data_IF_989309800118
#
_entry.id   IF_989309800118
#
_cell.length_a   1.000
_cell.length_b   1.000
_cell.length_c   1.000
_cell.angle_alpha   90.00
_cell.angle_beta   90.00
_cell.angle_gamma   90.00
#
_symmetry.space_group_name_H-M   'P 1'
#
loop_
_entity.id
_entity.type
_entity.pdbx_description
1 polymer ?
#
# COMPACT_ATOMS: atom_id res chain seq x y z
N UNK A 1 0.79 -13.43 -27.28
CA UNK A 1 0.11 -12.53 -26.55
C UNK A 1 -0.64 -13.40 -25.85
N UNK A 2 -0.23 -13.94 -24.89
CA UNK A 2 -1.57 -14.96 -23.84
C UNK A 2 -2.09 -13.93 -23.04
N UNK A 3 -3.55 -14.48 -23.66
CA UNK A 3 -4.69 -13.77 -23.47
C UNK A 3 -5.16 -13.76 -22.02
N UNK A 4 -5.33 -13.02 -20.94
CA UNK A 4 -5.50 -13.51 -19.41
C UNK A 4 -6.86 -13.80 -19.39
N UNK A 5 -7.16 -14.55 -18.36
CA UNK A 5 -8.52 -15.16 -18.08
C UNK A 5 -8.94 -14.33 -17.39
N UNK A 6 -9.83 -13.59 -18.31
CA UNK A 6 -10.75 -12.11 -17.88
C UNK A 6 -11.69 -12.72 -16.88
N UNK A 7 -11.71 -12.18 -14.99
CA UNK A 7 -13.01 -12.94 -14.22
C UNK A 7 -14.06 -11.95 -14.77
N UNK A 8 -15.24 -12.43 -14.29
CA UNK A 8 -16.51 -12.12 -14.29
C UNK A 8 -17.08 -11.77 -12.75
N UNK A 9 -17.91 -10.80 -12.71
CA UNK A 9 -18.36 -9.92 -10.95
C UNK A 9 -18.99 -11.50 -10.32
N UNK A 10 -19.61 -12.20 -11.18
CA UNK A 10 -20.22 -13.53 -9.87
C UNK A 10 -19.22 -14.41 -9.73
N UNK A 11 -18.12 -14.84 -10.71
CA UNK A 11 -17.24 -15.60 -10.38
C UNK A 11 -16.36 -15.86 -9.38
N UNK A 12 -15.86 -17.09 -8.38
CA UNK A 12 -15.56 -17.20 -7.23
C UNK A 12 -13.90 -17.68 -7.47
N UNK A 13 -13.10 -16.89 -8.61
CA UNK A 13 -11.70 -17.01 -8.83
C UNK A 13 -11.26 -16.25 -7.79
N UNK A 14 -11.12 -16.69 -6.15
CA UNK A 14 -10.11 -16.43 -5.21
C UNK A 14 -8.93 -17.50 -5.48
N UNK A 15 -7.68 -16.81 -4.82
CA UNK A 15 -6.92 -17.95 -4.88
C UNK A 15 -6.81 -18.99 -3.97
N UNK A 16 -7.87 -18.75 -3.10
CA UNK A 16 -8.65 -19.65 -1.87
C UNK A 16 -9.26 -20.47 -2.72
N UNK A 17 -10.00 -20.31 -3.81
CA UNK A 17 -11.14 -21.48 -4.06
C UNK A 17 -10.50 -22.08 -5.56
N UNK A 18 -9.36 -21.35 -6.31
CA UNK A 18 -9.01 -21.74 -7.23
C UNK A 18 -7.74 -22.98 -6.16
N UNK A 19 -6.97 -22.55 -5.19
CA UNK A 19 -6.45 -24.06 -4.67
C UNK A 19 -7.46 -24.62 -4.09
N UNK A 20 -8.58 -24.84 -3.43
CA UNK A 20 -9.58 -25.82 -2.93
C UNK A 20 -9.87 -26.90 -3.83
N UNK A 21 -10.25 -26.09 -5.58
CA UNK A 21 -10.57 -26.93 -6.23
C UNK A 21 -9.03 -27.70 -6.97
N UNK A 22 -8.35 -27.11 -6.82
CA UNK A 22 -7.34 -28.18 -7.59
C UNK A 22 -6.87 -29.38 -6.16
N UNK A 23 -7.00 -28.85 -5.18
CA UNK A 23 -7.09 -29.98 -3.97
C UNK A 23 -8.02 -30.91 -4.34
N UNK A 24 -9.13 -30.87 -4.71
CA UNK A 24 -10.62 -31.87 -4.74
C UNK A 24 -10.39 -32.56 -6.00
N UNK A 25 -9.78 -31.53 -7.24
CA UNK A 25 -9.57 -32.74 -8.45
C UNK A 25 -8.35 -33.33 -8.59
N UNK A 26 -7.54 -33.35 -7.58
CA UNK A 26 -6.28 -34.18 -7.35
C UNK A 26 -6.06 -34.69 -5.83
N UNK A 27 -6.73 -35.14 -5.18
CA UNK A 27 -6.56 -35.24 -3.72
C UNK A 27 -5.19 -36.17 -3.74
N UNK A 28 -4.53 -35.41 -2.39
CA UNK A 28 -2.98 -36.35 -2.24
C UNK A 28 -2.81 -37.88 -1.65
N UNK A 29 -4.00 -37.71 -0.84
CA UNK A 29 -4.37 -39.53 -0.26
C UNK A 29 -5.00 -40.61 -1.37
N UNK A 30 -5.12 -41.80 -1.48
CA UNK A 30 -5.01 -42.62 -2.50
C UNK A 30 -7.13 -43.12 -1.53
N UNK A 31 -7.17 -42.84 -0.27
CA UNK A 31 -8.76 -42.72 0.05
C UNK A 31 -9.87 -41.80 -0.46
N UNK A 32 -9.06 -40.49 -1.02
CA UNK A 32 -10.36 -39.48 -1.24
C UNK A 32 -10.82 -39.42 -2.65
N UNK A 33 -12.19 -39.33 -3.44
CA UNK A 33 -12.69 -39.53 -4.35
C UNK A 33 -12.29 -38.22 -5.12
N UNK A 34 -11.77 -38.04 -6.33
CA UNK A 34 -11.37 -36.31 -6.82
C UNK A 34 -13.43 -36.32 -7.15
N UNK A 35 -13.29 -35.06 -7.56
CA UNK A 35 -14.43 -33.97 -7.63
C UNK A 35 -14.74 -34.16 -9.40
N UNK A 36 -15.53 -34.35 -10.07
CA UNK A 36 -15.79 -34.17 -11.17
C UNK A 36 -15.54 -32.42 -11.75
N UNK A 37 -15.10 -32.46 -12.72
CA UNK A 37 -14.91 -30.81 -13.30
C UNK A 37 -16.36 -30.14 -13.69
N UNK A 38 -17.50 -30.91 -13.44
CA UNK A 38 -18.63 -30.27 -13.63
C UNK A 38 -18.66 -29.37 -11.83
N UNK A 39 -18.32 -30.65 -10.69
CA UNK A 39 -18.45 -30.11 -9.82
C UNK A 39 -17.26 -28.46 -9.73
N UNK A 40 -16.17 -29.02 -10.01
CA UNK A 40 -14.95 -27.97 -9.76
C UNK A 40 -15.34 -26.47 -10.55
N UNK A 41 -16.17 -26.72 -11.61
CA UNK A 41 -16.95 -25.32 -12.40
C UNK A 41 -17.80 -25.01 -11.08
N UNK A 42 -18.43 -25.56 -10.70
CA UNK A 42 -19.31 -24.96 -9.47
C UNK A 42 -19.22 -24.34 -8.31
N UNK A 43 -18.20 -25.04 -8.19
CA UNK A 43 -16.98 -24.03 -6.67
C UNK A 43 -16.47 -22.71 -7.40
N UNK A 44 -15.95 -22.75 -8.80
CA UNK A 44 -15.52 -21.21 -8.79
C UNK A 44 -16.47 -20.62 -9.22
N UNK A 45 -18.09 -20.68 -9.63
CA UNK A 45 -18.85 -20.00 -10.16
C UNK A 45 -18.96 -19.92 -11.55
N UNK A 46 -17.96 -20.78 -12.48
CA UNK A 46 -18.20 -20.73 -13.72
C UNK A 46 -19.60 -21.46 -14.67
N UNK A 47 -19.52 -21.16 -15.76
CA UNK A 47 -20.20 -22.32 -16.47
C UNK A 47 -19.21 -23.28 -17.14
N UNK A 48 -19.87 -24.64 -16.75
CA UNK A 48 -19.28 -26.02 -17.22
C UNK A 48 -18.90 -26.33 -18.56
N UNK A 49 -17.24 -25.70 -18.21
CA UNK A 49 -16.44 -24.98 -19.43
C UNK A 49 -14.78 -25.64 -19.24
N UNK A 50 -14.71 -27.11 -19.37
CA UNK A 50 -13.51 -27.71 -19.07
C UNK A 50 -12.06 -26.95 -19.51
N UNK A 51 -12.13 -26.39 -20.62
CA UNK A 51 -11.16 -25.88 -20.97
C UNK A 51 -10.59 -23.87 -20.49
N UNK A 52 -12.01 -23.40 -20.33
CA UNK A 52 -11.95 -22.22 -18.92
C UNK A 52 -11.28 -22.80 -17.65
N UNK A 53 -12.13 -23.74 -17.31
CA UNK A 53 -11.20 -24.26 -15.95
C UNK A 53 -9.65 -24.83 -15.99
N UNK A 54 -9.37 -25.30 -17.05
CA UNK A 54 -7.99 -25.59 -17.02
C UNK A 54 -7.07 -24.16 -17.21
N UNK A 55 -7.24 -23.19 -18.00
CA UNK A 55 -6.64 -22.02 -18.20
C UNK A 55 -6.74 -21.72 -16.82
N UNK A 56 -7.89 -21.01 -15.85
CA UNK A 56 -7.57 -20.33 -14.77
C UNK A 56 -6.79 -21.72 -13.97
N UNK A 57 -6.54 -22.67 -13.90
CA UNK A 57 -5.82 -23.40 -12.83
C UNK A 57 -4.14 -23.49 -13.51
N UNK A 58 -4.06 -23.41 -14.69
CA UNK A 58 -2.88 -23.06 -15.22
C UNK A 58 -1.99 -21.73 -15.13
N UNK A 59 -3.19 -20.11 -15.36
CA UNK A 59 -2.66 -19.41 -14.94
C UNK A 59 -2.82 -18.73 -13.56
N UNK A 60 -3.00 -19.56 -12.51
CA UNK A 60 -3.09 -19.53 -11.50
C UNK A 60 -1.14 -20.25 -10.90
N UNK A 61 -0.92 -21.11 -11.23
CA UNK A 61 0.19 -22.04 -11.35
C UNK A 61 1.38 -21.30 -11.65
N UNK A 62 1.03 -20.56 -13.10
CA UNK A 62 2.31 -19.77 -13.73
C UNK A 62 2.23 -18.84 -12.68
N UNK A 63 1.25 -17.67 -12.12
CA UNK A 63 1.38 -16.94 -11.50
C UNK A 63 2.20 -17.21 -10.13
N UNK A 64 1.92 -18.29 -9.17
CA UNK A 64 1.89 -18.66 -8.33
C UNK A 64 3.83 -18.99 -8.03
N UNK A 65 4.16 -19.72 -9.78
CA UNK A 65 5.39 -20.37 -9.51
C UNK A 65 6.47 -19.08 -10.12
N UNK A 66 5.86 -18.16 -10.88
CA UNK A 66 6.64 -16.84 -10.85
C UNK A 66 6.76 -16.49 -9.96
N UNK A 67 6.37 -15.86 -8.38
CA UNK A 67 5.98 -15.29 -7.86
C UNK A 67 7.22 -16.33 -6.63
N UNK A 68 7.06 -17.58 -6.74
CA UNK A 68 8.11 -18.08 -6.07
C UNK A 68 9.45 -18.20 -6.59
N UNK A 69 9.88 -17.89 -7.93
CA UNK A 69 10.88 -17.65 -8.41
C UNK A 69 11.33 -16.56 -8.12
N UNK A 70 10.37 -15.72 -8.18
CA UNK A 70 11.27 -14.16 -7.79
C UNK A 70 11.72 -14.25 -6.45
N UNK A 71 10.72 -14.38 -5.89
CA UNK A 71 11.38 -14.62 -4.09
C UNK A 71 12.29 -15.21 -3.76
N UNK A 72 12.52 -16.55 -4.50
CA UNK A 72 14.08 -17.57 -4.37
C UNK A 72 15.10 -16.50 -4.69
N UNK A 73 14.81 -16.22 -5.72
CA UNK A 73 16.21 -15.53 -6.36
C UNK A 73 16.42 -14.45 -5.61
N UNK A 74 15.32 -13.43 -4.98
CA UNK A 74 15.64 -12.12 -3.89
C UNK A 74 16.07 -12.52 -2.31
N UNK A 75 15.69 -13.84 -2.02
CA UNK A 75 16.35 -14.63 -0.83
C UNK A 75 17.59 -13.94 -0.36
N UNK A 76 17.72 -13.58 0.93
CA UNK A 76 19.11 -13.25 0.97
C UNK A 76 20.26 -11.80 0.70
N UNK A 77 19.06 -11.59 -0.41
CA UNK A 77 19.70 -10.07 -0.86
C UNK A 77 19.60 -8.65 -0.16
N UNK A 78 20.36 -7.91 -0.24
CA UNK A 78 19.75 -6.94 0.77
C UNK A 78 18.67 -6.26 -0.19
N UNK A 79 18.53 -5.35 0.22
CA UNK A 79 17.17 -4.08 -0.91
C UNK A 79 18.34 -3.06 -1.73
N UNK A 80 18.10 -3.34 -3.39
CA UNK A 80 18.72 -2.48 -4.21
C UNK A 80 18.06 -1.25 -3.84
N UNK A 81 18.71 0.15 -4.55
CA UNK A 81 18.60 1.35 -3.94
C UNK A 81 16.67 1.66 -5.00
N UNK A 82 16.46 0.65 -6.06
CA UNK A 82 15.31 0.79 -6.63
C UNK A 82 14.14 0.75 -5.80
N UNK A 83 14.25 -1.02 -5.20
CA UNK A 83 13.34 -1.53 -4.45
C UNK A 83 13.11 -0.63 -3.20
N UNK A 84 13.97 0.03 -2.32
CA UNK A 84 14.18 1.06 -1.38
C UNK A 84 13.17 3.14 -1.86
N UNK A 85 13.44 3.22 -2.98
CA UNK A 85 12.89 4.14 -3.59
C UNK A 85 11.44 4.02 -3.73
N UNK A 86 11.37 2.69 -4.75
CA UNK A 86 9.70 2.05 -5.03
C UNK A 86 8.93 2.15 -3.52
N UNK A 87 9.23 1.32 -2.40
CA UNK A 87 8.94 0.81 -1.52
C UNK A 87 8.38 2.07 -0.08
N UNK A 88 9.50 3.07 -0.68
CA UNK A 88 9.09 4.68 0.03
C UNK A 88 8.03 5.34 -0.96
N UNK A 89 8.34 5.48 -1.69
CA UNK A 89 7.41 6.38 -2.93
C UNK A 89 6.33 5.56 -2.66
N UNK A 90 5.93 4.27 -2.82
CA UNK A 90 4.51 3.64 -2.44
C UNK A 90 4.01 3.78 -1.41
N UNK A 91 4.28 3.95 -0.46
CA UNK A 91 3.59 3.98 1.21
C UNK A 91 3.76 5.18 1.65
N UNK A 92 4.37 6.24 0.66
CA UNK A 92 3.69 8.00 0.96
C UNK A 92 2.92 7.86 0.35
N UNK A 93 2.82 7.36 -1.02
CA UNK A 93 1.92 7.97 -2.01
C UNK A 93 0.15 6.43 -1.28
N UNK A 94 0.38 5.64 -0.62
CA UNK A 94 -0.76 5.46 0.66
C UNK A 94 -0.97 4.02 -0.06
N UNK A 95 -0.26 3.26 -0.53
CA UNK A 95 0.00 1.76 -0.98
C UNK A 95 -0.36 1.22 0.74
N UNK A 96 -0.70 0.19 1.33
CA UNK A 96 -0.42 -0.83 1.84
C UNK A 96 1.06 -1.65 2.46
N UNK A 97 1.74 -2.19 3.35
CA UNK A 97 2.93 -2.61 3.35
C UNK A 97 2.74 -3.61 2.65
N UNK A 98 1.17 -4.93 2.47
CA UNK A 98 0.97 -5.58 1.90
C UNK A 98 1.34 -5.81 0.21
N UNK A 99 0.64 -4.57 0.17
CA UNK A 99 0.27 -4.13 -1.17
C UNK A 99 1.80 -4.44 -2.43
N UNK A 100 3.16 -3.16 -1.62
CA UNK A 100 4.62 -2.87 -1.89
C UNK A 100 5.05 -4.51 -1.18
N UNK A 101 4.87 -5.46 -0.51
CA UNK A 101 5.56 -6.31 -0.36
C UNK A 101 5.07 -7.64 -1.71
N UNK A 102 4.09 -7.85 -2.39
CA UNK A 102 3.30 -8.49 -3.27
C UNK A 102 3.72 -7.73 -4.56
N UNK A 103 4.14 -6.63 -5.17
CA UNK A 103 4.50 -5.96 -6.01
C UNK A 103 6.20 -6.65 -6.01
N UNK A 104 7.10 -5.92 -4.97
CA UNK A 104 8.13 -6.18 -4.33
C UNK A 104 8.68 -7.72 -4.57
N UNK A 105 7.68 -8.67 -4.73
CA UNK A 105 8.33 -10.01 -3.84
C UNK A 105 9.48 -10.05 -2.96
N UNK A 106 8.94 -9.19 -1.92
CA UNK A 106 9.63 -9.09 -0.32
C UNK A 106 8.78 -9.51 0.55
N UNK A 107 9.13 -9.89 1.88
CA UNK A 107 8.15 -10.48 2.97
C UNK A 107 7.68 -8.45 3.43
N UNK A 108 6.41 -9.31 4.21
CA UNK A 108 6.13 -7.46 4.59
C UNK A 108 6.94 -7.12 5.27
N UNK A 109 7.62 -7.58 6.60
CA UNK A 109 8.80 -7.44 7.32
C UNK A 109 9.57 -6.38 6.77
N UNK A 110 10.62 -7.06 5.86
CA UNK A 110 11.42 -6.55 4.67
C UNK A 110 10.47 -5.78 4.38
N UNK A 111 9.71 -5.23 4.08
CA UNK A 111 9.17 -3.62 3.50
C UNK A 111 9.09 -2.74 5.09
N UNK A 112 8.64 -3.57 6.21
CA UNK A 112 9.06 -2.65 7.23
C UNK A 112 10.46 -1.99 7.51
N UNK A 113 11.29 -3.22 7.77
CA UNK A 113 12.38 -2.73 7.80
C UNK A 113 12.96 -1.69 6.72
N UNK A 114 12.83 -1.85 5.53
CA UNK A 114 13.66 -0.76 4.83
C UNK A 114 12.71 0.71 4.78
N UNK A 115 11.34 0.96 5.11
CA UNK A 115 10.71 1.95 6.07
C UNK A 115 11.23 2.21 7.24
N UNK A 116 11.45 1.90 8.38
CA UNK A 116 12.01 1.69 9.24
C UNK A 116 13.59 2.31 9.16
N UNK A 117 14.33 1.81 8.53
CA UNK A 117 15.77 2.50 8.48
C UNK A 117 16.49 3.35 7.43
N UNK A 118 14.83 3.90 6.43
CA UNK A 118 15.64 5.26 5.68
C UNK A 118 13.94 6.15 6.81
N UNK A 119 14.15 5.83 7.73
CA UNK A 119 13.02 7.10 8.43
C UNK A 119 11.98 7.37 7.84
N UNK A 120 11.02 6.15 7.28
CA UNK A 120 9.56 6.90 6.49
C UNK A 120 8.51 6.93 7.63
N UNK A 121 7.99 8.10 8.34
CA UNK A 121 7.28 7.67 9.42
C UNK A 121 6.02 6.19 9.05
N UNK A 122 5.75 6.17 10.24
CA UNK A 122 4.83 5.04 10.26
C UNK A 122 3.50 5.14 10.10
N UNK A 123 2.45 4.26 9.69
CA UNK A 123 0.91 4.63 9.80
C UNK A 123 0.22 3.55 10.75
N UNK A 124 -0.54 3.88 11.67
CA UNK A 124 -0.83 3.14 13.08
C UNK A 124 -2.10 1.83 12.46
N UNK A 125 -1.46 0.76 13.39
CA UNK A 125 -2.55 -0.24 12.03
C UNK A 125 -3.91 -0.20 13.05
N UNK A 126 -3.88 -0.01 14.14
CA UNK A 126 -5.67 -0.34 14.63
C UNK A 126 -6.21 1.67 14.44
N UNK A 127 -7.28 1.65 14.57
CA UNK A 127 -8.48 2.92 14.34
C UNK A 127 -8.35 3.27 15.76
N UNK A 128 -7.98 2.64 16.65
CA UNK A 128 -8.06 3.46 18.10
C UNK A 128 -6.86 4.69 18.01
N UNK A 129 -5.64 3.95 17.72
CA UNK A 129 -3.81 4.59 17.77
C UNK A 129 -4.40 5.86 16.40
N UNK A 130 -5.22 5.55 15.46
CA UNK A 130 -5.10 6.45 14.52
C UNK A 130 -6.07 8.22 15.33
N UNK A 131 -6.74 7.76 16.31
CA UNK A 131 -7.01 8.90 16.75
C UNK A 131 -6.38 9.84 17.75
N UNK A 132 -5.07 9.62 17.81
CA UNK A 132 -4.02 10.78 18.40
C UNK A 132 -3.03 10.84 17.70
N UNK A 133 -2.46 11.84 17.67
CA UNK A 133 -1.14 12.02 16.98
C UNK A 133 0.00 10.97 17.31
N UNK A 134 0.88 10.40 16.06
CA UNK A 134 1.46 9.17 16.28
C UNK A 134 2.69 9.81 16.08
N UNK A 135 4.07 9.14 17.21
CA UNK A 135 5.35 9.08 16.58
C UNK A 135 5.73 9.26 15.55
N UNK A 136 7.16 10.22 14.92
CA UNK A 136 7.18 9.83 13.98
C UNK A 136 9.35 9.88 14.48
N UNK A 137 10.04 9.45 13.68
CA UNK A 137 11.59 9.64 13.05
C UNK A 137 11.90 9.99 14.02
N UNK A 138 13.37 10.47 14.61
CA UNK A 138 13.65 11.80 14.85
C UNK A 138 14.01 12.48 13.52
N UNK A 139 14.52 11.63 12.41
CA UNK A 139 15.05 12.54 11.61
C UNK A 139 13.99 13.37 10.83
N UNK A 140 12.78 12.89 11.13
CA UNK A 140 11.69 14.25 10.64
C UNK A 140 11.42 14.87 11.52
N UNK A 141 12.05 15.34 12.66
CA UNK A 141 12.00 16.25 13.55
C UNK A 141 12.21 17.48 13.19
N UNK A 142 11.48 18.55 12.90
CA UNK A 142 11.93 19.91 12.68
C UNK A 142 10.95 21.29 13.71
N UNK A 143 11.76 22.12 13.97
CA UNK A 143 11.20 23.35 14.57
C UNK A 143 10.02 24.17 13.11
N UNK A 144 10.17 24.55 12.13
CA UNK A 144 9.76 25.05 11.40
C UNK A 144 10.16 24.18 9.60
N UNK A 145 8.52 24.98 9.13
CA UNK A 145 8.79 24.55 7.97
C UNK A 145 8.56 25.62 6.81
N UNK A 146 8.46 25.34 5.38
CA UNK A 146 8.94 26.64 4.31
C UNK A 146 7.13 26.31 3.46
N UNK A 147 6.51 27.30 2.88
CA UNK A 147 5.17 27.29 2.28
C UNK A 147 5.79 26.35 1.03
N UNK A 148 4.71 25.79 0.79
CA UNK A 148 5.36 24.71 -0.40
C UNK A 148 6.14 23.41 -0.07
N UNK A 149 6.31 23.05 1.70
CA UNK A 149 7.52 21.91 1.86
C UNK A 149 6.46 20.80 1.88
N UNK A 150 6.80 19.55 1.18
CA UNK A 150 5.90 18.15 1.53
C UNK A 150 6.30 18.00 3.14
N UNK A 151 5.42 17.59 3.79
CA UNK A 151 5.62 17.22 5.32
C UNK A 151 4.42 15.89 5.61
N UNK A 152 5.03 15.13 6.62
CA UNK A 152 4.03 14.29 7.38
C UNK A 152 3.41 14.82 8.38
N UNK A 153 1.81 14.40 7.84
CA UNK A 153 1.20 14.99 9.51
C UNK A 153 0.93 14.05 10.48
N UNK A 154 1.71 14.46 11.60
CA UNK A 154 1.67 13.08 12.82
C UNK A 154 -0.11 13.04 13.04
N UNK A 155 -0.64 13.76 12.81
CA UNK A 155 -2.82 13.68 13.26
C UNK A 155 -3.32 12.95 12.01
N UNK A 156 -2.99 13.13 10.81
CA UNK A 156 -3.82 12.32 9.66
C UNK A 156 -2.93 11.25 9.41
N UNK A 157 -1.42 11.24 9.95
CA UNK A 157 -1.00 9.55 9.05
C UNK A 157 -0.54 10.11 7.80
N UNK A 158 -0.25 11.17 6.79
CA UNK A 158 -0.19 11.33 5.52
C UNK A 158 0.46 12.24 5.79
N UNK A 159 1.41 11.91 4.19
CA UNK A 159 1.93 13.52 3.76
C UNK A 159 0.98 14.36 3.47
N UNK A 160 1.35 15.75 3.47
CA UNK A 160 0.67 16.89 3.51
C UNK A 160 1.50 17.80 2.58
N UNK A 161 1.03 18.99 1.91
CA UNK A 161 1.74 20.65 1.55
C UNK A 161 1.75 21.58 2.62
N UNK A 162 2.54 22.00 3.20
CA UNK A 162 2.37 23.37 4.04
C UNK A 162 2.05 24.17 2.70
N UNK A 163 0.44 25.02 3.19
CA UNK A 163 -0.45 26.40 2.12
C UNK A 163 0.36 27.39 2.90
N UNK A 164 0.49 27.72 3.97
CA UNK A 164 0.81 28.93 4.72
C UNK A 164 0.86 29.26 6.14
N UNK A 165 2.05 30.03 6.69
CA UNK A 165 2.29 29.62 8.02
C UNK A 165 1.21 30.56 9.03
N UNK A 166 0.77 30.25 10.05
CA UNK A 166 -0.04 31.42 11.23
C UNK A 166 1.15 32.22 11.64
N UNK A 167 0.74 33.46 11.41
CA UNK A 167 1.36 34.85 11.47
C UNK A 167 1.15 34.87 13.13
N UNK A 168 -0.35 34.47 13.67
CA UNK A 168 -0.50 34.81 15.09
C UNK A 168 0.35 34.26 15.80
N UNK A 169 1.21 35.33 16.86
CA UNK A 169 2.09 34.58 18.08
C UNK A 169 1.18 34.00 19.16
N UNK A 170 -0.50 33.97 19.01
CA UNK A 170 -1.32 32.99 20.15
C UNK A 170 -0.89 31.81 20.28
N UNK A 171 -0.39 30.98 18.75
CA UNK A 171 0.21 29.87 18.96
C UNK A 171 1.17 29.88 19.56
N UNK A 172 2.35 30.55 19.29
CA UNK A 172 3.47 30.17 20.09
C UNK A 172 3.27 30.10 21.36
N UNK A 173 2.68 31.27 22.08
CA UNK A 173 2.01 31.41 23.72
C UNK A 173 1.64 30.61 23.48
N UNK A 174 0.50 29.79 23.15
CA UNK A 174 -0.90 29.10 23.97
C UNK A 174 0.11 27.43 23.90
N UNK A 175 0.83 27.52 22.74
CA UNK A 175 0.92 25.50 22.50
C UNK A 175 2.43 25.68 22.45
N UNK A 176 3.52 26.58 22.83
CA UNK A 176 5.52 26.58 22.42
C UNK A 176 5.61 25.96 21.19
N UNK A 177 5.18 26.47 20.21
CA UNK A 177 5.03 25.94 18.80
C UNK A 177 4.39 26.47 18.00
N UNK A 178 5.09 26.87 16.45
CA UNK A 178 4.89 27.60 15.25
C UNK A 178 3.49 26.80 14.82
N UNK A 179 2.39 27.39 14.11
CA UNK A 179 1.25 26.86 13.53
C UNK A 179 1.30 27.03 11.99
N UNK A 180 0.75 26.23 11.09
CA UNK A 180 0.93 26.00 9.67
C UNK A 180 -0.43 25.36 9.72
N UNK A 181 -1.00 25.96 8.32
CA UNK A 181 -2.21 25.53 7.78
C UNK A 181 -1.64 24.50 6.39
N UNK A 182 -1.96 23.25 6.55
CA UNK A 182 -1.71 22.00 5.44
C UNK A 182 -2.02 21.50 4.94
N UNK A 183 -2.13 21.00 3.28
CA UNK A 183 -3.32 20.40 2.58
C UNK A 183 -3.14 19.19 2.48
N UNK A 184 -3.47 17.68 3.13
CA UNK A 184 -4.05 17.01 3.02
C UNK A 184 -4.90 15.92 1.88
N UNK A 185 -3.83 15.69 1.23
CA UNK A 185 -3.82 14.44 0.18
C UNK A 185 -5.43 13.48 0.74
N UNK A 186 -6.52 12.82 0.13
CA UNK A 186 -6.97 11.80 0.33
C UNK A 186 -6.78 10.96 -1.25
N UNK A 187 -6.47 9.96 -0.44
CA UNK A 187 -6.52 8.86 -1.62
C UNK A 187 -8.22 8.45 -2.21
N UNK A 188 -7.70 8.74 -3.46
CA UNK A 188 -9.29 8.40 -4.14
C UNK A 188 -9.23 6.92 -3.70
N UNK A 189 -11.02 6.93 -2.97
CA UNK A 189 -11.52 5.96 -2.35
C UNK A 189 -11.80 4.66 -4.00
N UNK A 190 -11.46 3.50 -3.93
CA UNK A 190 -11.97 2.54 -4.84
C UNK A 190 -13.19 2.30 -4.97
N UNK A 191 -14.61 2.80 -4.38
CA UNK A 191 -15.59 2.76 -4.77
C UNK A 191 -15.80 4.20 -6.00
N UNK A 192 -16.11 3.63 -7.10
CA UNK A 192 -16.31 4.84 -8.29
C UNK A 192 -17.70 5.29 -8.04
N UNK A 193 -17.94 6.46 -7.48
CA UNK A 193 -18.50 7.47 -7.65
C UNK A 193 -18.30 8.54 -9.30
N UNK A 194 -19.07 8.95 -9.93
CA UNK A 194 -19.02 9.17 -11.43
C UNK A 194 -18.20 10.87 -11.03
N UNK A 195 -18.53 11.11 -9.69
CA UNK A 195 -18.28 12.58 -9.71
C UNK A 195 -16.55 12.94 -9.63
N UNK A 196 -15.83 11.93 -9.38
CA UNK A 196 -14.47 12.21 -8.97
C UNK A 196 -13.58 11.83 -10.44
N UNK A 197 -13.89 13.04 -11.28
CA UNK A 197 -13.39 13.42 -12.57
C UNK A 197 -12.17 14.33 -12.48
N UNK A 198 -12.31 14.68 -11.35
CA UNK A 198 -11.26 16.27 -10.75
C UNK A 198 -10.40 16.03 -10.09
N UNK A 199 -9.22 15.51 -10.45
CA UNK A 199 -7.86 15.52 -9.38
C UNK A 199 -7.87 14.95 -7.92
N UNK A 200 -6.86 14.77 -7.05
CA UNK A 200 -6.97 14.17 -6.22
C UNK A 200 -7.43 15.17 -5.07
N UNK A 201 -8.75 15.14 -4.55
CA UNK A 201 -9.32 15.44 -3.41
C UNK A 201 -8.70 15.05 -2.49
N UNK A 202 -8.97 16.78 -1.05
CA UNK A 202 -8.14 16.79 0.07
C UNK A 202 -8.78 18.06 0.61
N UNK A 203 -8.02 17.67 1.76
CA UNK A 203 -8.76 19.52 2.81
C UNK A 203 -7.42 20.29 3.39
N UNK A 204 -7.99 21.11 3.90
CA UNK A 204 -7.04 21.92 4.44
C UNK A 204 -7.12 21.69 6.29
N UNK A 205 -6.45 21.81 6.78
CA UNK A 205 -6.19 21.26 7.91
C UNK A 205 -4.75 22.25 8.82
N UNK A 206 -5.07 23.05 10.14
CA UNK A 206 -4.37 23.11 10.98
C UNK A 206 -3.47 22.53 11.71
N UNK A 207 -1.91 22.38 11.72
CA UNK A 207 -1.23 21.72 12.56
C UNK A 207 0.39 22.66 13.01
N UNK A 208 0.43 22.14 14.40
CA UNK A 208 1.37 22.66 15.10
C UNK A 208 2.94 22.10 14.71
N UNK A 209 4.14 22.50 14.79
CA UNK A 209 5.52 22.22 14.17
C UNK A 209 5.84 20.75 14.43
N UNK A 210 5.91 20.42 15.60
CA UNK A 210 5.87 19.27 16.69
C UNK A 210 4.69 18.47 16.21
N UNK A 211 3.73 18.34 15.54
CA UNK A 211 2.43 17.34 15.07
C UNK A 211 3.31 17.34 13.43
N UNK A 212 4.49 18.28 13.03
CA UNK A 212 4.64 18.21 11.60
C UNK A 212 5.58 17.29 11.50
N UNK A 213 6.23 16.45 10.74
CA UNK A 213 7.37 15.72 10.29
C UNK A 213 8.29 15.97 8.72
N UNK A 214 9.01 16.54 8.66
CA UNK A 214 10.11 17.39 7.58
C UNK A 214 10.55 15.26 6.95
N UNK A 215 10.57 15.56 5.67
CA UNK A 215 10.61 14.69 4.64
C UNK A 215 11.96 14.73 3.92
N UNK A 216 12.63 15.53 4.25
CA UNK A 216 14.06 16.48 3.22
C UNK A 216 15.08 14.80 3.23
N UNK A 217 15.10 14.43 4.30
CA UNK A 217 15.99 13.15 4.20
C UNK A 217 15.94 11.86 2.95
N UNK A 218 14.38 11.49 2.58
CA UNK A 218 13.77 11.09 1.24
C UNK A 218 14.05 11.79 0.01
N UNK A 219 14.09 12.82 0.28
CA UNK A 219 14.61 13.90 -1.10
C UNK A 219 16.23 12.92 -1.46
N UNK A 220 16.55 13.08 -0.62
CA UNK A 220 18.66 12.64 -0.75
C UNK A 220 18.94 11.43 -1.16
N UNK A 221 16.96 10.31 -1.37
CA UNK A 221 17.27 8.83 -1.68
C UNK A 221 16.69 8.79 -3.05
N UNK A 222 16.76 10.31 -3.77
CA UNK A 222 15.59 10.52 -4.98
C UNK A 222 14.35 10.18 -5.34
N UNK A 223 13.52 10.26 -4.17
CA UNK A 223 12.19 10.39 -3.57
C UNK A 223 11.86 11.59 -4.35
N UNK A 224 11.19 11.57 -5.32
CA UNK A 224 10.13 12.80 -5.80
C UNK A 224 9.41 12.86 -4.91
N UNK A 225 9.30 13.32 -3.86
CA UNK A 225 8.07 13.89 -2.88
C UNK A 225 6.11 14.71 -3.39
N UNK A 226 6.85 15.57 -4.27
CA UNK A 226 5.97 16.25 -5.22
C UNK A 226 4.75 15.08 -6.05
N UNK A 227 5.49 13.90 -6.20
CA UNK A 227 4.62 12.77 -7.41
C UNK A 227 3.87 12.14 -6.12
N UNK A 228 4.32 12.20 -4.55
CA UNK A 228 3.77 11.66 -4.32
C UNK A 228 2.17 11.84 -3.47
N UNK A 229 2.19 13.27 -4.02
CA UNK A 229 0.88 14.37 -3.32
C UNK A 229 -0.07 14.19 -4.57
#
# INVERSE_FOLDING_TARGET
MRKNVKKKDHENLSAKNIEKVKELLNPGSASDKPITKKEACAILNISYNTTRLQKIIEEYDERKDYTKKRKAGLRGRPASAGEISEACSSFLGGDTVSDISKRLFRSPSFVRSILERVGVPSRPSNKEERLTPHYFPDECVSESFQVGEVVWSAKYHAPAVVDKKHENPTYLEKYGSEAYQIYIFEKEAEELDFVSTAGKGGFYASSCAHDLGKLNHLAKLGIDLNKQL
#
